data_IF_498219266242
#
_entry.id   IF_498219266242
#
_cell.length_a   1.000
_cell.length_b   1.000
_cell.length_c   1.000
_cell.angle_alpha   90.00
_cell.angle_beta   90.00
_cell.angle_gamma   90.00
#
_symmetry.space_group_name_H-M   'P 1'
#
loop_
_entity.id
_entity.type
_entity.pdbx_description
1 polymer ?
#
# COMPACT_ATOMS: atom_id res chain seq x y z
N UNK A 1 5.78 -9.95 73.90
CA UNK A 1 7.26 -9.45 72.49
C UNK A 1 6.18 -9.94 71.54
N UNK A 2 6.01 -9.59 70.40
CA UNK A 2 5.67 -10.19 68.84
C UNK A 2 5.85 -10.91 68.19
N UNK A 3 5.73 -12.01 67.88
CA UNK A 3 6.26 -13.23 67.10
C UNK A 3 6.39 -12.63 65.64
N UNK A 4 8.17 -12.32 65.62
CA UNK A 4 8.63 -11.81 64.58
C UNK A 4 8.70 -13.10 63.30
N UNK A 5 8.43 -14.49 63.49
CA UNK A 5 7.60 -15.02 62.36
C UNK A 5 6.78 -14.72 61.60
N UNK A 6 5.90 -14.55 62.36
CA UNK A 6 3.83 -14.48 62.28
C UNK A 6 3.86 -12.96 60.83
N UNK A 7 4.93 -12.11 61.07
CA UNK A 7 5.47 -10.98 60.33
C UNK A 7 6.02 -11.17 59.06
N UNK A 8 7.47 -12.04 58.83
CA UNK A 8 7.69 -12.70 57.59
C UNK A 8 6.51 -13.95 56.60
N UNK A 9 5.73 -14.24 56.98
CA UNK A 9 4.83 -15.33 56.40
C UNK A 9 3.17 -14.24 55.81
N UNK A 10 3.18 -13.13 56.35
CA UNK A 10 2.48 -12.35 56.23
C UNK A 10 2.76 -11.23 55.32
N UNK A 11 4.48 -11.13 55.35
CA UNK A 11 4.68 -9.88 54.10
C UNK A 11 5.30 -11.09 52.85
N UNK A 12 5.40 -12.44 52.87
CA UNK A 12 5.52 -13.48 52.01
C UNK A 12 4.06 -13.82 51.15
N UNK A 13 2.75 -13.63 51.77
CA UNK A 13 1.86 -14.21 51.42
C UNK A 13 0.81 -12.81 50.34
N UNK A 14 1.46 -11.62 51.12
CA UNK A 14 1.37 -10.29 50.44
C UNK A 14 1.89 -10.22 49.37
N UNK A 15 3.33 -10.27 49.29
CA UNK A 15 4.35 -10.78 47.67
C UNK A 15 3.44 -11.29 46.73
N UNK A 16 3.15 -12.65 47.27
CA UNK A 16 2.68 -14.11 46.22
C UNK A 16 1.44 -13.39 45.71
N UNK A 17 0.27 -13.06 46.64
CA UNK A 17 -1.06 -12.12 45.92
C UNK A 17 -1.12 -11.26 45.12
N UNK A 18 0.29 -10.02 45.38
CA UNK A 18 0.47 -9.27 44.51
C UNK A 18 1.12 -9.39 43.51
N UNK A 19 2.09 -11.16 43.40
CA UNK A 19 2.95 -11.43 42.13
C UNK A 19 1.20 -11.93 41.27
N UNK A 20 0.63 -12.62 41.68
CA UNK A 20 -0.57 -13.38 41.18
C UNK A 20 -1.43 -12.48 40.50
N UNK A 21 -1.87 -11.15 41.55
CA UNK A 21 -2.60 -10.54 40.89
C UNK A 21 -1.79 -9.54 39.36
N UNK A 22 -0.82 -9.40 39.28
CA UNK A 22 0.17 -8.69 38.32
C UNK A 22 -0.07 -10.01 36.96
N UNK A 23 0.39 -10.83 37.37
CA UNK A 23 0.57 -12.13 36.06
C UNK A 23 -0.85 -11.63 35.92
N UNK A 24 -1.98 -12.40 36.28
CA UNK A 24 -3.47 -12.27 35.95
C UNK A 24 -3.75 -11.10 34.69
N UNK A 25 -3.29 -9.48 35.53
CA UNK A 25 -3.60 -8.15 35.11
C UNK A 25 -2.31 -8.24 33.50
N UNK A 26 -1.34 -8.85 33.83
CA UNK A 26 -0.91 -8.98 32.16
C UNK A 26 -1.50 -10.24 30.98
N UNK A 27 -2.12 -11.49 31.71
CA UNK A 27 -2.80 -12.07 30.75
C UNK A 27 -4.18 -11.77 30.19
N UNK A 28 -5.02 -10.80 31.18
CA UNK A 28 -6.78 -10.09 30.90
C UNK A 28 -5.98 -8.94 29.51
N UNK A 29 -4.50 -8.48 30.04
CA UNK A 29 -3.80 -7.29 28.98
C UNK A 29 -3.36 -7.35 27.71
N UNK A 30 -3.59 -8.83 26.86
CA UNK A 30 -2.71 -9.32 26.09
C UNK A 30 -3.73 -8.68 25.02
N UNK A 31 -2.90 -7.89 24.28
CA UNK A 31 -3.46 -7.34 22.87
C UNK A 31 -3.78 -8.39 21.98
N UNK A 32 -5.15 -8.75 21.36
CA UNK A 32 -5.68 -9.72 20.50
C UNK A 32 -4.97 -8.37 19.18
N UNK A 33 -4.63 -9.18 18.01
CA UNK A 33 -3.94 -9.08 17.13
C UNK A 33 -5.40 -9.39 16.27
N UNK A 34 -5.97 -8.17 16.57
CA UNK A 34 -7.29 -7.59 15.06
C UNK A 34 -6.61 -7.90 13.56
N UNK A 35 -7.34 -9.29 13.23
CA UNK A 35 -6.62 -9.00 11.54
C UNK A 35 -7.79 -8.37 10.47
N UNK A 36 -7.35 -7.42 10.73
CA UNK A 36 -7.94 -5.96 9.67
C UNK A 36 -6.97 -6.32 8.38
N UNK A 37 -8.00 -7.05 7.19
CA UNK A 37 -7.48 -7.50 5.92
C UNK A 37 -7.68 -5.92 5.36
N UNK A 38 -6.29 -5.81 4.97
CA UNK A 38 -5.92 -4.19 3.94
C UNK A 38 -6.89 -4.62 2.68
N UNK A 39 -7.55 -3.17 2.73
CA UNK A 39 -8.39 -2.77 1.01
C UNK A 39 -7.23 -2.26 0.58
N UNK A 40 -7.01 -2.14 -1.03
CA UNK A 40 -6.24 -1.31 -1.82
C UNK A 40 -7.15 -0.66 -2.89
N UNK A 41 -6.62 0.38 -2.78
CA UNK A 41 -7.18 1.46 -4.52
C UNK A 41 -6.08 1.79 -5.31
N UNK A 42 -6.30 1.54 -6.62
CA UNK A 42 -5.36 2.12 -7.42
C UNK A 42 -5.99 2.58 -8.31
N UNK A 43 -5.31 3.98 -9.03
CA UNK A 43 -5.91 5.03 -9.95
C UNK A 43 -5.04 5.19 -11.20
N UNK A 44 -5.35 5.67 -12.27
CA UNK A 44 -4.39 5.62 -13.04
C UNK A 44 -5.47 6.72 -14.59
N UNK A 45 -4.78 7.61 -15.24
CA UNK A 45 -5.69 8.15 -16.40
C UNK A 45 -5.68 7.63 -17.63
N UNK A 46 -6.41 7.24 -17.97
CA UNK A 46 -6.58 7.27 -19.27
C UNK A 46 -7.29 8.16 -20.00
N UNK A 47 -6.79 9.51 -21.29
CA UNK A 47 -7.31 10.24 -22.29
C UNK A 47 -7.60 11.00 -20.81
N UNK A 48 -9.12 10.93 -20.93
CA UNK A 48 -9.90 12.10 -19.93
C UNK A 48 -10.51 11.97 -18.65
N UNK A 49 -10.05 10.68 -18.40
CA UNK A 49 -10.90 9.81 -17.78
C UNK A 49 -9.69 9.06 -16.14
N UNK A 50 -10.50 9.29 -15.44
CA UNK A 50 -9.52 8.22 -14.40
C UNK A 50 -10.38 6.90 -14.29
N UNK A 51 -9.37 5.95 -14.22
CA UNK A 51 -9.99 4.73 -14.04
C UNK A 51 -9.46 4.09 -12.59
N UNK A 52 -10.18 3.46 -11.67
CA UNK A 52 -10.11 3.22 -10.32
C UNK A 52 -10.08 1.50 -10.50
N UNK A 53 -9.66 0.64 -9.67
CA UNK A 53 -9.57 -0.38 -9.13
C UNK A 53 -8.99 -0.97 -7.81
N UNK A 54 -10.47 -1.58 -7.13
CA UNK A 54 -10.47 -1.88 -6.26
C UNK A 54 -10.55 -3.13 -5.19
N UNK A 55 -9.67 -4.15 -4.55
CA UNK A 55 -9.14 -5.38 -4.35
C UNK A 55 -8.63 -5.45 -2.52
N UNK A 56 -9.46 -6.63 -2.15
CA UNK A 56 -8.53 -6.81 -0.83
C UNK A 56 -7.55 -7.82 -0.71
N UNK A 57 -6.65 -7.67 0.53
CA UNK A 57 -5.48 -8.35 0.58
C UNK A 57 -5.24 -9.55 0.30
N UNK A 58 -6.46 -10.51 -0.25
CA UNK A 58 -7.33 -11.46 -0.25
C UNK A 58 -6.56 -11.78 -1.86
N UNK A 59 -6.96 -10.61 -2.68
CA UNK A 59 -7.16 -10.74 -4.19
C UNK A 59 -8.62 -10.25 -4.82
N UNK A 60 -9.55 -10.81 -3.57
CA UNK A 60 -10.81 -10.41 -4.20
C UNK A 60 -11.17 -9.12 -4.25
N UNK A 61 -12.24 -9.04 -5.26
CA UNK A 61 -12.32 -7.67 -5.72
C UNK A 61 -13.19 -6.57 -4.82
N UNK A 62 -13.45 -5.41 -4.22
CA UNK A 62 -14.00 -4.81 -3.81
C UNK A 62 -15.40 -4.35 -4.77
N UNK A 63 -16.47 -5.18 -4.19
CA UNK A 63 -17.69 -4.96 -4.88
C UNK A 63 -18.88 -4.00 -4.53
N UNK A 64 -19.56 -2.93 -5.32
CA UNK A 64 -20.00 -1.58 -4.51
C UNK A 64 -19.25 -1.50 -3.09
N UNK A 65 -18.60 -1.14 -3.57
CA UNK A 65 -17.64 -0.17 -2.11
C UNK A 65 -17.40 1.45 -3.28
N UNK A 66 -17.54 2.09 -2.23
CA UNK A 66 -17.69 3.53 -2.12
C UNK A 66 -16.51 4.34 -2.29
N UNK A 67 -16.74 5.03 -3.63
CA UNK A 67 -15.18 5.84 -3.91
C UNK A 67 -15.71 6.85 -3.57
N UNK A 68 -14.84 7.56 -2.83
CA UNK A 68 -14.55 9.26 -2.90
C UNK A 68 -13.73 10.19 -3.51
N UNK A 69 -13.84 11.19 -4.28
CA UNK A 69 -12.72 11.80 -4.59
C UNK A 69 -12.70 13.17 -4.41
N UNK A 70 -11.47 13.33 -3.60
CA UNK A 70 -11.34 14.86 -3.19
C UNK A 70 -10.07 15.89 -3.98
N UNK A 71 -10.52 16.96 -3.86
CA UNK A 71 -9.24 18.20 -4.43
C UNK A 71 -8.36 18.00 -3.01
N UNK A 72 -7.34 18.89 -3.37
CA UNK A 72 -6.22 19.43 -2.22
C UNK A 72 -6.62 20.42 -1.45
N UNK A 73 -8.06 20.80 -1.71
CA UNK A 73 -8.42 21.46 -0.65
C UNK A 73 -9.74 20.83 0.51
N UNK A 74 -9.28 19.35 0.08
CA UNK A 74 -10.19 18.15 1.16
C UNK A 74 -11.46 18.34 0.85
N UNK A 75 -11.77 19.05 -0.64
CA UNK A 75 -13.60 19.11 -0.54
C UNK A 75 -13.87 18.49 -1.68
N UNK A 76 -14.89 17.14 -1.28
CA UNK A 76 -15.43 16.21 -2.15
C UNK A 76 -15.79 16.96 -3.34
N UNK A 77 -15.05 16.14 -4.39
CA UNK A 77 -15.20 16.30 -5.74
C UNK A 77 -16.50 15.67 -6.46
N UNK A 78 -16.26 14.47 -6.44
CA UNK A 78 -17.29 13.53 -6.61
C UNK A 78 -17.54 12.08 -5.62
N UNK A 79 -18.68 10.99 -6.06
CA UNK A 79 -18.89 9.94 -5.43
C UNK A 79 -19.48 8.73 -6.41
N UNK A 80 -18.99 7.94 -6.22
CA UNK A 80 -19.57 6.93 -6.92
C UNK A 80 -19.06 5.20 -6.07
N UNK A 81 -19.38 3.95 -6.67
CA UNK A 81 -19.33 2.67 -6.68
C UNK A 81 -18.93 2.36 -7.21
N UNK A 82 -17.43 1.11 -7.03
CA UNK A 82 -17.07 -0.11 -7.55
C UNK A 82 -18.21 -1.12 -8.19
N UNK A 83 -17.76 -1.58 -9.39
CA UNK A 83 -18.54 -2.36 -10.17
C UNK A 83 -18.04 -4.07 -9.34
N UNK A 84 -18.91 -5.21 -10.24
CA UNK A 84 -19.30 -6.06 -9.69
C UNK A 84 -16.89 -6.73 -9.28
N UNK A 85 -16.38 -6.19 -10.53
CA UNK A 85 -14.81 -6.32 -10.71
C UNK A 85 -13.88 -5.53 -10.08
N UNK A 86 -15.10 -4.93 -9.08
CA UNK A 86 -14.05 -3.89 -8.03
C UNK A 86 -13.28 -2.25 -9.17
N UNK A 87 -14.23 -2.19 -10.28
CA UNK A 87 -13.45 -0.87 -10.39
C UNK A 87 -14.62 0.26 -11.02
N UNK A 88 -14.26 1.46 -10.73
CA UNK A 88 -14.89 2.47 -11.04
C UNK A 88 -13.98 3.71 -11.89
N UNK A 89 -14.97 4.61 -13.09
CA UNK A 89 -14.50 5.06 -13.89
C UNK A 89 -15.02 6.83 -13.68
N UNK A 90 -14.42 7.82 -13.98
CA UNK A 90 -15.43 9.17 -13.82
C UNK A 90 -13.93 9.91 -14.57
N UNK A 91 -14.82 10.90 -14.93
CA UNK A 91 -14.06 12.07 -16.02
C UNK A 91 -13.58 13.14 -14.71
N UNK A 92 -12.27 13.81 -15.31
CA UNK A 92 -11.22 14.58 -14.56
C UNK A 92 -11.89 15.60 -14.15
N UNK A 93 -12.47 15.73 -12.69
CA UNK A 93 -13.03 16.48 -12.08
C UNK A 93 -12.28 17.85 -12.26
N UNK A 94 -10.60 18.38 -11.94
CA UNK A 94 -10.12 19.09 -12.13
C UNK A 94 -8.46 18.36 -12.35
N UNK A 95 -7.70 19.51 -12.99
CA UNK A 95 -6.03 19.23 -13.26
C UNK A 95 -5.41 19.42 -12.24
N UNK A 96 -5.73 19.08 -10.62
CA UNK A 96 -4.90 19.21 -9.59
C UNK A 96 -4.61 17.36 -8.98
N UNK A 97 -3.89 17.26 -7.83
CA UNK A 97 -3.55 16.42 -7.32
C UNK A 97 -4.97 16.11 -6.72
N UNK A 98 -5.59 14.48 -7.17
CA UNK A 98 -6.99 13.87 -6.39
C UNK A 98 -6.46 13.24 -5.32
N UNK A 99 -6.97 13.51 -4.41
CA UNK A 99 -7.15 12.20 -2.96
C UNK A 99 -8.22 11.16 -3.35
N UNK A 100 -7.75 9.81 -3.82
CA UNK A 100 -9.08 8.67 -3.64
C UNK A 100 -9.48 8.14 -2.83
N UNK A 101 -10.61 8.33 -2.10
CA UNK A 101 -10.55 7.30 -1.32
C UNK A 101 -11.73 5.83 -1.03
N UNK A 102 -11.43 4.64 -0.89
CA UNK A 102 -12.33 3.52 -1.16
C UNK A 102 -12.54 3.39 0.53
N UNK A 103 -14.35 3.25 0.63
CA UNK A 103 -14.77 2.88 1.75
C UNK A 103 -15.53 1.85 1.88
N UNK A 104 -14.65 0.20 1.77
CA UNK A 104 -15.08 -1.14 1.72
C UNK A 104 -16.04 -0.65 3.22
N UNK A 105 -17.64 -1.81 2.93
CA UNK A 105 -18.36 -2.26 4.01
C UNK A 105 -17.46 -2.88 5.07
N UNK A 106 -17.79 -2.48 6.70
CA UNK A 106 -17.15 -3.06 7.57
C UNK A 106 -16.17 -1.81 7.97
N UNK A 107 -15.92 -0.74 7.79
CA UNK A 107 -14.70 0.01 8.64
C UNK A 107 -13.21 -0.33 7.94
N UNK A 108 -13.15 -0.63 6.69
CA UNK A 108 -11.99 -1.12 5.02
C UNK A 108 -11.76 -0.48 4.82
N UNK A 109 -10.57 1.01 4.70
CA UNK A 109 -10.25 2.51 4.12
C UNK A 109 -9.65 1.92 3.37
N UNK A 110 -9.11 2.55 2.05
CA UNK A 110 -8.07 2.47 1.02
C UNK A 110 -8.26 3.71 0.39
N UNK A 111 -6.63 4.37 0.10
CA UNK A 111 -6.72 5.57 -0.01
C UNK A 111 -5.33 5.65 -1.46
N UNK A 112 -5.74 6.55 -2.16
CA UNK A 112 -5.06 6.65 -3.43
C UNK A 112 -4.95 8.05 -3.83
N UNK A 113 -3.59 8.50 -3.95
CA UNK A 113 -3.09 10.22 -4.31
C UNK A 113 -2.48 10.05 -5.74
N UNK A 114 -3.50 10.49 -6.82
CA UNK A 114 -3.52 10.34 -7.96
C UNK A 114 -2.48 12.45 -8.62
N UNK A 115 -1.66 12.50 -8.90
CA UNK A 115 -0.74 13.11 -8.90
C UNK A 115 -1.33 13.95 -10.34
N UNK A 116 -0.95 15.68 -10.40
CA UNK A 116 -2.01 15.75 -11.33
C UNK A 116 -0.90 16.23 -12.60
N UNK A 117 0.64 15.65 -12.55
CA UNK A 117 2.29 15.56 -13.46
C UNK A 117 1.57 13.88 -13.59
N UNK A 118 0.66 12.92 -13.28
CA UNK A 118 0.08 11.92 -13.83
C UNK A 118 -1.15 12.08 -14.79
N UNK A 119 -1.80 13.15 -14.61
CA UNK A 119 -3.22 13.59 -15.31
C UNK A 119 -2.46 14.12 -16.43
N UNK A 120 -1.36 14.58 -17.00
CA UNK A 120 -0.49 14.71 -18.20
C UNK A 120 -0.32 13.64 -18.77
N UNK A 121 -0.64 13.42 -20.02
CA UNK A 121 -0.73 12.41 -21.06
C UNK A 121 0.60 12.28 -21.58
N UNK A 122 1.09 11.10 -20.77
CA UNK A 122 2.30 10.51 -21.78
C UNK A 122 2.26 11.43 -23.34
N UNK A 123 3.56 12.02 -23.62
CA UNK A 123 3.80 12.48 -25.40
C UNK A 123 3.89 11.07 -26.00
N UNK A 124 2.61 10.46 -26.39
CA UNK A 124 2.67 8.91 -26.90
C UNK A 124 1.57 8.48 -27.48
N UNK A 125 0.23 9.02 -26.56
CA UNK A 125 -0.92 8.09 -26.44
C UNK A 125 -2.54 8.71 -26.51
N UNK A 126 -2.26 9.91 -27.29
CA UNK A 126 -4.44 9.93 -27.35
C UNK A 126 -4.31 10.83 -29.14
N UNK A 127 -4.67 10.60 -29.43
CA UNK A 127 -5.43 11.54 -30.62
C UNK A 127 -4.70 11.18 -32.19
N UNK A 128 -4.47 9.99 -32.67
CA UNK A 128 -4.17 9.96 -34.32
C UNK A 128 -4.16 8.83 -34.63
N UNK A 129 -5.52 8.06 -33.96
CA UNK A 129 -5.82 6.46 -34.53
C UNK A 129 -7.33 6.60 -35.42
N UNK A 130 -8.05 7.68 -35.20
CA UNK A 130 -9.75 7.73 -36.28
C UNK A 130 -9.38 8.35 -37.40
N UNK A 131 -8.06 9.69 -37.83
CA UNK A 131 -7.75 10.08 -38.95
C UNK A 131 -6.66 9.41 -39.76
N UNK A 132 -6.14 8.63 -39.61
CA UNK A 132 -4.91 7.95 -39.78
C UNK A 132 -5.58 6.65 -40.50
N UNK A 133 -6.77 5.92 -40.68
CA UNK A 133 -7.09 5.08 -41.07
C UNK A 133 -7.54 5.56 -42.68
N UNK A 134 -8.13 6.45 -43.08
CA UNK A 134 -8.25 7.03 -44.27
C UNK A 134 -7.43 7.62 -45.24
N UNK A 135 -5.83 7.50 -44.42
CA UNK A 135 -4.24 8.04 -45.15
C UNK A 135 -3.59 6.88 -45.45
N UNK A 136 -4.00 5.81 -44.66
CA UNK A 136 -3.24 4.58 -45.14
C UNK A 136 -3.18 3.58 -46.27
N UNK A 137 -4.64 3.38 -46.67
CA UNK A 137 -4.86 2.87 -48.37
C UNK A 137 -4.73 3.75 -49.49
N UNK A 138 -4.46 4.77 -49.34
CA UNK A 138 -3.83 5.34 -50.61
C UNK A 138 -2.28 5.32 -50.92
N UNK A 139 -1.57 5.20 -49.73
CA UNK A 139 0.26 5.38 -49.79
C UNK A 139 0.74 3.61 -49.56
N UNK A 140 -0.20 3.09 -49.82
CA UNK A 140 0.60 1.72 -49.68
C UNK A 140 0.42 1.23 -51.05
N UNK A 141 0.40 1.90 -52.21
CA UNK A 141 0.36 1.51 -53.66
C UNK A 141 1.39 1.98 -54.29
N UNK A 142 2.29 2.93 -53.43
CA UNK A 142 3.06 4.15 -54.20
C UNK A 142 4.40 3.80 -53.40
N UNK A 143 5.28 3.27 -52.78
CA UNK A 143 6.85 2.73 -51.73
C UNK A 143 6.76 1.24 -51.29
N UNK A 144 6.31 0.61 -52.79
CA UNK A 144 6.79 -0.49 -53.13
C UNK A 144 8.14 -0.84 -53.47
N UNK A 145 9.20 0.08 -53.99
CA UNK A 145 10.10 0.34 -54.11
C UNK A 145 11.48 1.44 -53.58
N UNK A 146 12.34 0.39 -52.99
CA UNK A 146 13.28 1.03 -52.01
C UNK A 146 13.37 1.61 -50.79
N UNK A 147 13.53 0.54 -49.69
CA UNK A 147 14.85 0.41 -48.98
C UNK A 147 15.48 -1.12 -49.09
N UNK A 148 16.02 -1.54 -49.92
CA UNK A 148 17.26 -2.26 -49.51
C UNK A 148 18.47 -1.67 -48.87
N UNK A 149 18.56 -2.19 -47.55
CA UNK A 149 19.62 -1.55 -46.66
C UNK A 149 19.51 -1.82 -45.13
N UNK A 150 19.54 -3.30 -45.01
CA UNK A 150 19.55 -3.68 -43.64
C UNK A 150 19.45 -2.92 -42.70
N UNK A 151 18.11 -2.86 -41.88
CA UNK A 151 17.73 -2.56 -40.03
C UNK A 151 18.57 -4.07 -39.61
N UNK A 152 19.36 -4.85 -39.19
CA UNK A 152 19.54 -5.64 -38.20
C UNK A 152 18.14 -5.45 -36.99
N UNK A 153 17.82 -6.85 -37.22
CA UNK A 153 17.01 -7.53 -35.92
C UNK A 153 17.18 -6.79 -34.54
N UNK A 154 19.15 -7.16 -34.51
CA UNK A 154 19.73 -6.51 -33.64
C UNK A 154 19.36 -5.09 -33.25
N UNK A 155 19.83 -3.74 -34.20
CA UNK A 155 20.20 -2.56 -34.04
C UNK A 155 18.25 -2.19 -33.39
N UNK A 156 17.01 -3.01 -33.54
CA UNK A 156 15.66 -2.85 -33.42
C UNK A 156 15.40 -2.86 -31.86
N UNK A 157 16.30 -4.37 -31.38
CA UNK A 157 16.19 -5.07 -30.20
C UNK A 157 17.21 -4.32 -29.42
N UNK A 158 18.09 -3.11 -29.77
CA UNK A 158 18.66 -2.37 -28.73
C UNK A 158 18.34 -1.19 -28.66
N UNK A 159 17.58 -0.31 -29.42
CA UNK A 159 16.92 0.62 -30.13
C UNK A 159 15.67 0.59 -28.59
N UNK A 160 15.14 -0.53 -29.15
CA UNK A 160 13.76 -0.74 -28.27
C UNK A 160 14.08 -1.26 -26.39
N UNK A 161 15.21 -1.69 -26.08
CA UNK A 161 15.40 -2.43 -24.84
C UNK A 161 16.42 -0.81 -24.23
N UNK A 162 16.79 -0.20 -24.86
CA UNK A 162 17.16 0.66 -23.81
C UNK A 162 15.77 2.07 -23.81
N UNK A 163 15.15 2.14 -24.93
CA UNK A 163 13.67 3.01 -24.21
C UNK A 163 12.88 2.14 -23.48
N UNK A 164 12.68 1.06 -23.63
CA UNK A 164 12.09 0.12 -22.60
C UNK A 164 12.77 0.35 -21.23
N UNK A 165 14.31 0.27 -20.94
CA UNK A 165 14.74 -0.07 -19.54
C UNK A 165 14.66 1.25 -18.95
N UNK A 166 15.13 2.60 -20.05
CA UNK A 166 14.81 4.04 -19.29
C UNK A 166 13.29 4.34 -18.72
N UNK A 167 12.39 3.54 -19.33
CA UNK A 167 10.89 3.94 -18.86
C UNK A 167 10.78 3.16 -17.88
N UNK A 168 11.10 1.73 -17.77
CA UNK A 168 10.85 0.91 -16.53
C UNK A 168 11.94 1.25 -15.13
N UNK A 169 12.64 2.06 -15.35
CA UNK A 169 13.95 2.33 -14.08
C UNK A 169 12.52 3.29 -13.07
N UNK A 170 11.77 3.94 -13.17
CA UNK A 170 10.80 4.82 -12.35
C UNK A 170 9.97 3.71 -11.81
N UNK A 171 9.41 2.26 -12.39
CA UNK A 171 8.18 1.86 -12.13
C UNK A 171 8.62 0.68 -11.27
N UNK A 172 9.91 0.62 -10.98
CA UNK A 172 11.08 -0.32 -10.42
C UNK A 172 11.03 0.03 -9.17
N UNK A 173 11.61 1.39 -9.12
CA UNK A 173 11.87 2.60 -7.88
C UNK A 173 10.57 2.62 -6.94
N UNK A 174 9.67 2.88 -7.63
CA UNK A 174 8.16 3.14 -6.40
C UNK A 174 7.92 1.63 -6.37
N UNK A 175 7.82 0.35 -6.97
CA UNK A 175 7.49 -0.51 -6.02
C UNK A 175 8.14 -1.26 -5.05
N UNK A 176 9.85 -0.39 -5.00
CA UNK A 176 10.58 -0.69 -3.96
C UNK A 176 10.55 0.24 -2.99
N UNK A 177 9.81 1.64 -3.21
CA UNK A 177 9.64 2.31 -1.89
C UNK A 177 8.14 1.84 -1.75
N UNK A 178 7.18 1.57 -1.97
CA UNK A 178 5.86 0.57 -1.52
C UNK A 178 6.17 -0.44 -0.74
N UNK A 179 7.21 -1.00 -0.92
CA UNK A 179 8.01 -2.50 -0.28
C UNK A 179 8.86 -1.81 0.91
N UNK A 180 8.72 -0.75 1.16
CA UNK A 180 9.46 -0.21 2.33
C UNK A 180 8.44 0.03 3.42
N UNK A 181 7.26 0.05 3.06
CA UNK A 181 6.09 0.69 4.14
C UNK A 181 5.61 -1.24 5.37
N UNK A 182 6.77 -1.71 5.18
CA UNK A 182 6.73 -2.86 6.09
C UNK A 182 7.00 -2.62 7.09
N UNK A 183 5.55 -2.40 8.51
CA UNK A 183 6.03 -2.11 9.47
C UNK A 183 7.05 -3.01 10.56
N UNK A 184 7.38 -2.76 11.47
CA UNK A 184 7.88 -3.69 12.32
C UNK A 184 8.03 -5.37 12.27
N UNK A 185 9.14 -5.71 11.83
CA UNK A 185 8.48 -7.78 11.61
C UNK A 185 8.02 -8.15 13.25
N UNK A 186 7.87 -9.29 13.44
CA UNK A 186 7.73 -10.50 14.47
C UNK A 186 8.49 -10.38 15.16
N UNK A 187 10.00 -10.72 14.62
CA UNK A 187 11.07 -10.83 15.07
C UNK A 187 11.83 -9.56 15.49
N UNK A 188 11.19 -8.47 15.49
CA UNK A 188 11.67 -7.34 15.87
C UNK A 188 10.76 -7.12 17.27
N UNK A 189 10.01 -7.51 16.84
CA UNK A 189 8.55 -7.25 18.42
C UNK A 189 9.35 -8.35 19.18
N UNK A 190 9.50 -9.60 19.18
CA UNK A 190 10.01 -10.42 19.98
C UNK A 190 11.45 -9.79 20.62
N UNK A 191 12.27 -9.65 19.88
CA UNK A 191 13.37 -9.39 20.02
C UNK A 191 13.51 -7.82 21.11
N UNK A 192 12.46 -7.15 20.78
CA UNK A 192 12.00 -5.69 21.69
C UNK A 192 11.75 -6.35 23.42
N UNK A 193 10.57 -7.38 23.07
CA UNK A 193 10.04 -7.97 23.98
C UNK A 193 11.39 -8.79 25.05
N UNK A 194 11.92 -9.43 24.42
CA UNK A 194 13.44 -9.96 24.93
C UNK A 194 14.42 -9.66 25.44
N UNK A 195 14.74 -8.01 24.99
CA UNK A 195 15.78 -7.19 25.79
C UNK A 195 15.32 -6.61 26.87
N UNK A 196 13.84 -6.11 26.91
CA UNK A 196 13.21 -5.89 28.07
C UNK A 196 13.11 -6.81 28.92
N UNK A 197 12.73 -7.96 28.87
CA UNK A 197 12.75 -8.88 30.05
C UNK A 197 14.38 -9.43 30.70
N UNK A 198 15.16 -9.49 29.44
CA UNK A 198 16.73 -9.72 29.89
C UNK A 198 16.89 -8.41 30.57
N UNK A 199 17.02 -7.25 30.79
CA UNK A 199 17.44 -6.00 31.34
C UNK A 199 16.84 -6.08 32.98
N UNK A 200 15.36 -6.36 32.51
CA UNK A 200 14.50 -6.78 34.31
C UNK A 200 15.15 -7.67 35.01
N UNK A 201 15.38 -9.06 34.39
CA UNK A 201 16.03 -9.82 35.18
C UNK A 201 16.97 -9.54 35.46
N UNK A 202 18.36 -9.29 34.81
CA UNK A 202 19.64 -9.24 35.32
C UNK A 202 19.65 -7.92 36.70
N UNK A 203 18.80 -7.08 36.44
CA UNK A 203 18.44 -5.77 37.50
C UNK A 203 17.87 -6.62 38.60
N UNK A 204 17.13 -7.97 38.38
CA UNK A 204 16.59 -8.31 40.08
C UNK A 204 17.56 -9.46 40.07
N UNK A 205 18.01 -9.88 39.72
CA UNK A 205 19.21 -11.36 39.86
C UNK A 205 20.08 -10.48 40.99
N UNK A 206 20.67 -9.16 40.14
CA UNK A 206 21.72 -8.58 41.59
C UNK A 206 21.14 -8.20 42.42
N UNK A 207 19.87 -7.34 42.78
CA UNK A 207 18.53 -6.96 43.99
C UNK A 207 18.61 -8.60 44.36
N UNK A 208 18.33 -9.43 44.42
CA UNK A 208 18.85 -10.55 45.39
C UNK A 208 19.52 -10.89 45.92
N UNK A 209 20.84 -10.67 45.35
CA UNK A 209 22.05 -10.62 46.29
C UNK A 209 22.51 -9.82 46.99
N UNK A 210 21.86 -8.78 47.06
CA UNK A 210 22.23 -7.61 48.51
C UNK A 210 21.06 -8.43 49.34
#
# INVERSE_FOLDING_TARGET
>A
MPNINRRYHACKERLFVGAVFMVALMITFYPTVAMAHRVYVYAWVEGNKVFTESYFSSGERVRDGQILVFGPDEKKLLEGKTNKKGEFSFQIPQKTDLRIVLNAAMGHKGEYVLKAKDMGLNPGVDTTQEKEKLKIEKAAKAKSQNVMGGISEEKIKAIVGEVIDERLKPIARSIALLREEKGPGVTEIIGGIGYIIGLVGIALYFKSRK
#
